data_IF_360717504356
#
_entry.id   IF_360717504356
#
_cell.length_a   1.000
_cell.length_b   1.000
_cell.length_c   1.000
_cell.angle_alpha   90.00
_cell.angle_beta   90.00
_cell.angle_gamma   90.00
#
_symmetry.space_group_name_H-M   'P 1'
#
loop_
_entity.id
_entity.type
_entity.pdbx_description
1 polymer ?
#
# COMPACT_ATOMS: atom_id res chain seq x y z
N UNK A 1 -10.32 5.70 31.67
CA UNK A 1 -9.88 4.74 30.59
C UNK A 1 -10.12 5.49 28.80
N UNK A 2 -10.45 6.93 29.21
CA UNK A 2 -10.94 7.10 27.30
C UNK A 2 -9.45 7.78 26.83
N UNK A 3 -8.00 7.92 27.51
CA UNK A 3 -7.04 8.34 26.61
C UNK A 3 -6.37 7.60 25.63
N UNK A 4 -6.44 6.53 26.25
CA UNK A 4 -5.90 5.25 25.41
C UNK A 4 -6.22 4.92 23.65
N UNK A 5 -7.52 5.44 23.44
CA UNK A 5 -8.12 4.84 21.89
C UNK A 5 -8.16 6.48 21.18
N UNK A 6 -7.65 7.63 21.88
CA UNK A 6 -7.65 8.84 21.23
C UNK A 6 -6.33 8.97 20.58
N UNK A 7 -5.47 8.61 21.47
CA UNK A 7 -3.58 8.99 20.47
C UNK A 7 -3.48 7.81 19.95
N UNK A 8 -4.08 6.80 19.93
CA UNK A 8 -3.65 5.55 19.15
C UNK A 8 -4.55 5.47 17.61
N UNK A 9 -5.56 6.23 17.69
CA UNK A 9 -6.06 6.79 16.54
C UNK A 9 -5.37 8.02 15.80
N UNK A 10 -5.27 8.87 16.19
CA UNK A 10 -4.18 10.02 15.78
C UNK A 10 -3.12 9.71 15.42
N UNK A 11 -2.15 8.66 15.60
CA UNK A 11 -1.09 8.06 15.66
C UNK A 11 -0.71 7.60 14.41
N UNK A 12 -1.96 6.40 13.74
CA UNK A 12 -2.44 5.66 12.64
C UNK A 12 -2.69 6.53 11.60
N UNK A 13 -3.84 7.91 12.04
CA UNK A 13 -4.03 9.08 11.30
C UNK A 13 -2.74 9.54 10.49
N UNK A 14 -1.97 9.52 10.99
CA UNK A 14 -0.38 10.22 11.04
C UNK A 14 0.46 10.15 10.00
N UNK A 15 0.64 8.09 10.68
CA UNK A 15 1.48 7.43 9.74
C UNK A 15 0.67 7.45 8.21
N UNK A 16 -0.59 7.07 7.90
CA UNK A 16 -1.46 7.18 7.09
C UNK A 16 -1.21 7.98 5.96
N UNK A 17 -1.57 9.47 6.15
CA UNK A 17 -1.29 10.27 5.75
C UNK A 17 0.36 10.97 5.25
N UNK A 18 1.36 10.34 6.28
CA UNK A 18 2.97 10.47 5.74
C UNK A 18 2.71 9.76 4.52
N UNK A 19 2.65 8.19 4.59
CA UNK A 19 2.70 7.70 3.79
C UNK A 19 2.47 8.20 1.98
N UNK A 20 0.71 8.54 2.14
CA UNK A 20 -0.19 8.53 1.29
C UNK A 20 0.59 10.40 0.63
N UNK A 21 1.03 10.81 1.35
CA UNK A 21 1.61 12.33 1.06
C UNK A 21 3.00 12.29 0.04
N UNK A 22 3.92 11.31 0.29
CA UNK A 22 4.96 10.90 -0.24
C UNK A 22 4.74 10.49 -1.84
N UNK A 23 5.94 11.16 -2.38
CA UNK A 23 5.84 11.54 -3.95
C UNK A 23 5.77 9.41 -4.09
N UNK A 24 4.80 9.04 -5.08
CA UNK A 24 5.52 7.84 -5.85
C UNK A 24 4.14 7.24 -5.15
N UNK A 25 3.43 6.87 -3.77
CA UNK A 25 2.84 6.56 -2.86
C UNK A 25 1.37 6.06 -3.45
N UNK A 26 0.59 6.82 -4.29
CA UNK A 26 -0.43 6.41 -4.96
C UNK A 26 0.12 5.59 -6.25
N UNK A 27 1.00 6.00 -6.98
CA UNK A 27 0.88 5.31 -8.32
C UNK A 27 1.62 3.96 -7.76
N UNK A 28 2.34 3.61 -6.54
CA UNK A 28 2.78 2.25 -6.50
C UNK A 28 1.01 1.52 -5.15
N UNK A 29 0.42 2.12 -5.22
CA UNK A 29 -1.08 1.85 -4.81
C UNK A 29 -1.73 1.34 -6.03
N UNK A 30 -1.51 2.34 -6.86
CA UNK A 30 -1.99 2.00 -7.88
C UNK A 30 -1.97 0.81 -8.83
N UNK A 31 -0.47 0.25 -9.08
CA UNK A 31 0.48 -0.47 -10.00
C UNK A 31 0.03 -1.67 -9.05
N UNK A 32 0.01 -1.78 -7.70
CA UNK A 32 0.09 -3.08 -6.74
C UNK A 32 -2.02 -3.23 -6.54
N UNK A 33 -2.56 -3.34 -7.80
CA UNK A 33 -3.95 -4.52 -7.62
C UNK A 33 -3.96 -5.89 -7.59
N UNK A 34 -2.51 -6.18 -8.68
CA UNK A 34 -2.04 -7.35 -8.20
C UNK A 34 -0.59 -7.49 -7.95
N UNK A 35 -0.20 -8.73 -7.71
CA UNK A 35 1.10 -8.98 -6.77
C UNK A 35 1.87 -8.21 -7.71
N UNK A 36 3.21 -7.29 -7.13
CA UNK A 36 4.16 -6.89 -8.06
C UNK A 36 5.45 -6.98 -7.05
N UNK A 37 6.37 -7.13 -7.80
CA UNK A 37 7.64 -7.42 -6.89
C UNK A 37 8.40 -5.73 -6.97
N UNK A 38 9.15 -5.28 -6.12
CA UNK A 38 9.57 -3.81 -6.09
C UNK A 38 10.45 -3.51 -7.27
N UNK A 39 11.08 -4.09 -8.08
CA UNK A 39 11.84 -4.13 -9.13
C UNK A 39 10.96 -4.06 -10.35
N UNK A 40 9.59 -4.12 -10.35
CA UNK A 40 8.27 -4.23 -11.60
C UNK A 40 8.05 -3.02 -10.85
N UNK A 41 7.31 -2.91 -9.51
CA UNK A 41 6.93 -1.25 -9.14
C UNK A 41 7.75 -0.23 -10.18
N UNK A 42 9.16 -0.58 -9.63
CA UNK A 42 10.11 0.44 -9.87
C UNK A 42 10.18 1.07 -11.21
N UNK A 43 9.85 -0.38 -12.18
CA UNK A 43 10.28 -0.35 -14.12
C UNK A 43 8.72 0.54 -14.52
N UNK A 44 7.55 -0.06 -13.67
CA UNK A 44 6.22 0.58 -14.53
C UNK A 44 5.70 1.81 -13.97
N UNK A 45 6.82 2.72 -12.73
CA UNK A 45 6.23 3.86 -12.50
C UNK A 45 7.52 4.54 -12.56
N UNK A 46 8.88 3.74 -13.05
CA UNK A 46 9.96 4.93 -13.84
C UNK A 46 10.71 5.35 -12.71
N UNK A 47 10.69 5.02 -11.76
CA UNK A 47 11.54 5.57 -10.36
C UNK A 47 12.54 4.54 -9.81
N UNK A 48 13.83 5.27 -9.36
CA UNK A 48 15.11 4.43 -8.70
C UNK A 48 14.33 3.49 -8.12
N UNK A 49 14.69 2.45 -7.97
CA UNK A 49 14.59 1.00 -7.03
C UNK A 49 14.88 1.39 -5.82
N UNK A 50 15.44 2.33 -4.84
CA UNK A 50 15.72 2.43 -3.74
C UNK A 50 14.51 3.39 -2.92
N UNK A 51 14.03 4.46 -4.10
CA UNK A 51 13.15 5.02 -3.57
C UNK A 51 12.06 4.16 -3.84
N UNK A 52 11.66 3.40 -4.53
CA UNK A 52 10.42 2.24 -4.91
C UNK A 52 10.82 1.51 -3.19
N UNK A 53 11.57 1.09 -3.24
CA UNK A 53 11.84 -0.17 -1.68
C UNK A 53 11.39 1.11 -0.49
N UNK A 54 12.04 2.33 0.04
CA UNK A 54 11.52 3.06 0.91
C UNK A 54 10.00 3.18 0.77
N UNK A 55 9.53 3.64 -0.38
CA UNK A 55 7.75 3.74 -0.55
C UNK A 55 7.31 2.46 -0.14
N UNK A 56 7.44 1.67 -0.52
CA UNK A 56 6.92 0.44 -0.48
C UNK A 56 6.89 -0.01 1.47
N UNK A 57 8.13 0.28 2.29
CA UNK A 57 8.26 0.31 3.29
C UNK A 57 7.25 1.10 4.18
N UNK A 58 7.31 2.67 3.25
CA UNK A 58 6.42 3.61 4.22
C UNK A 58 4.77 3.03 3.96
N UNK A 59 4.43 2.62 2.84
CA UNK A 59 3.46 1.78 3.20
C UNK A 59 2.80 0.48 3.17
N UNK A 60 3.66 -0.19 3.66
CA UNK A 60 3.66 -1.53 4.56
C UNK A 60 3.24 -0.83 5.83
N UNK A 61 4.42 -0.26 6.36
CA UNK A 61 3.64 0.04 7.67
C UNK A 61 2.74 0.69 8.45
N UNK A 62 2.11 1.90 7.16
CA UNK A 62 0.88 2.45 6.96
C UNK A 62 -0.15 0.89 6.92
N UNK A 63 -0.30 0.09 6.81
CA UNK A 63 -1.15 -1.14 6.18
C UNK A 63 -2.03 -1.02 5.02
N UNK A 64 -1.52 -0.39 3.67
CA UNK A 64 -1.89 0.19 2.61
C UNK A 64 -1.22 -0.84 1.78
N UNK A 65 0.14 -1.68 1.76
CA UNK A 65 0.49 -2.70 1.14
C UNK A 65 0.52 -3.81 2.42
N UNK A 66 0.73 -5.25 1.29
CA UNK A 66 1.18 -5.96 2.24
C UNK A 66 2.07 -6.98 1.46
N UNK A 67 2.97 -7.60 2.24
CA UNK A 67 3.69 -8.37 1.06
C UNK A 67 2.94 -9.71 1.11
N UNK A 68 2.31 -10.60 -0.10
CA UNK A 68 1.71 -11.36 -0.37
C UNK A 68 2.54 -12.48 -0.50
N UNK A 69 3.50 -12.86 -0.61
CA UNK A 69 4.48 -14.07 -0.49
C UNK A 69 6.44 -13.54 -1.26
N UNK A 70 6.30 -14.46 -1.92
CA UNK A 70 7.77 -14.79 -2.93
C UNK A 70 7.39 -14.72 -4.58
N UNK A 71 8.14 -14.54 -5.15
CA UNK A 71 8.30 -14.86 -6.49
C UNK A 71 9.56 -14.73 -7.16
N UNK A 72 10.08 -16.24 -8.15
CA UNK A 72 11.43 -16.19 -8.76
C UNK A 72 11.39 -15.24 -9.89
N UNK A 73 12.14 -14.32 -9.73
CA UNK A 73 12.29 -13.58 -10.83
C UNK A 73 13.24 -14.19 -12.13
N UNK A 74 13.48 -13.35 -13.09
CA UNK A 74 13.97 -13.92 -14.39
C UNK A 74 15.87 -14.09 -14.26
N UNK A 75 16.46 -13.49 -13.33
CA UNK A 75 17.66 -13.50 -12.24
C UNK A 75 17.81 -14.95 -11.78
N UNK A 76 16.58 -15.54 -11.52
CA UNK A 76 16.70 -16.82 -10.74
C UNK A 76 16.72 -16.53 -9.04
N UNK A 77 16.44 -15.16 -8.56
CA UNK A 77 16.37 -14.94 -7.37
C UNK A 77 14.92 -14.85 -6.39
N UNK A 78 14.41 -15.35 -5.47
CA UNK A 78 13.10 -14.97 -4.98
C UNK A 78 12.96 -13.86 -4.44
N UNK A 79 12.05 -12.90 -4.65
CA UNK A 79 12.18 -11.54 -4.43
C UNK A 79 10.23 -11.44 -4.15
N UNK A 80 10.49 -10.65 -3.11
CA UNK A 80 9.07 -10.07 -2.21
C UNK A 80 8.17 -9.33 -3.08
N UNK A 81 6.76 -10.11 -3.67
CA UNK A 81 6.02 -9.34 -3.79
C UNK A 81 4.85 -8.80 -3.08
N UNK A 82 4.36 -7.91 -3.45
CA UNK A 82 3.35 -6.63 -2.74
C UNK A 82 1.99 -6.51 -3.55
N UNK A 83 0.99 -6.31 -2.89
CA UNK A 83 -0.36 -6.13 -3.30
C UNK A 83 -0.94 -5.29 -2.20
N UNK A 84 -1.74 -4.02 -2.75
CA UNK A 84 -2.66 -3.66 -1.75
C UNK A 84 -4.00 -3.65 -0.76
N UNK A 85 -3.76 -3.41 -0.28
CA UNK A 85 -4.82 -3.82 1.04
C UNK A 85 -6.55 -3.14 0.92
N UNK A 86 -6.74 -2.06 0.09
CA UNK A 86 -7.63 -1.53 0.24
C UNK A 86 -7.86 -0.86 -1.63
N UNK A 87 -9.06 -0.83 -1.80
CA UNK A 87 -9.72 -0.17 -3.31
C UNK A 87 -9.62 1.17 -3.34
N UNK A 88 -9.74 1.93 -1.85
CA UNK A 88 -10.31 3.18 -1.57
C UNK A 88 -9.94 3.48 0.03
N UNK A 89 -9.52 4.66 -0.16
CA UNK A 89 -9.36 5.99 0.57
C UNK A 89 -9.94 7.21 1.19
N UNK A 90 -10.62 7.71 1.88
CA UNK A 90 -11.15 8.21 2.20
C UNK A 90 -10.52 9.62 3.03
N UNK A 91 -10.31 10.91 3.05
CA UNK A 91 -10.19 11.55 4.20
C UNK A 91 -10.82 12.82 4.32
N UNK A 92 -11.83 12.60 5.37
CA UNK A 92 -12.76 13.98 5.75
C UNK A 92 -11.76 14.64 6.90
N UNK A 93 -12.11 16.58 6.61
CA UNK A 93 -11.48 17.36 7.14
C UNK A 93 -12.24 18.33 7.54
N UNK A 94 -13.87 17.99 8.15
CA UNK A 94 -14.70 18.56 8.54
C UNK A 94 -14.79 19.33 9.92
N UNK A 95 -14.07 18.21 10.72
CA UNK A 95 -14.17 18.32 12.14
C UNK A 95 -12.26 18.81 12.43
N UNK A 96 -12.15 19.15 14.05
CA UNK A 96 -11.06 19.36 14.09
C UNK A 96 -9.63 18.26 14.09
N UNK A 97 -9.90 17.08 13.68
CA UNK A 97 -8.63 16.02 13.33
C UNK A 97 -8.97 15.36 11.49
N UNK A 98 -8.38 14.89 11.16
CA UNK A 98 -8.82 14.28 9.88
C UNK A 98 -9.24 12.71 10.54
N UNK A 99 -10.94 12.06 9.41
CA UNK A 99 -10.91 11.29 9.57
C UNK A 99 -10.98 10.28 8.29
N UNK A 100 -10.61 8.89 8.43
CA UNK A 100 -10.51 8.06 8.09
C UNK A 100 -11.44 7.05 7.12
N UNK A 101 -12.09 6.81 5.78
CA UNK A 101 -12.53 5.47 5.85
C UNK A 101 -11.74 5.17 4.68
N UNK A 102 -12.01 3.75 4.90
CA UNK A 102 -10.90 2.80 3.76
C UNK A 102 -12.23 1.99 3.61
N UNK A 103 -12.16 1.51 1.68
CA UNK A 103 -12.71 0.30 0.96
C UNK A 103 -11.77 -0.97 1.50
N UNK A 104 -11.52 -1.67 2.18
CA UNK A 104 -10.69 -2.92 2.21
C UNK A 104 -10.74 -3.93 0.46
N UNK A 105 -9.88 -4.13 0.59
CA UNK A 105 -9.85 -4.94 -0.86
C UNK A 105 -9.69 -6.38 -0.30
N UNK A 106 -11.25 -7.62 -0.84
CA UNK A 106 -10.94 -8.72 -0.68
C UNK A 106 -10.40 -10.03 -0.94
N UNK A 107 -10.02 -11.14 -0.57
CA UNK A 107 -9.47 -12.11 -1.23
C UNK A 107 -10.63 -13.09 -2.86
N UNK A 108 -11.42 -12.93 -2.70
CA UNK A 108 -12.55 -13.04 -3.81
C UNK A 108 -11.82 -12.25 -4.30
N UNK A 109 -12.33 -10.65 -4.73
CA UNK A 109 -11.70 -9.52 -5.45
C UNK A 109 -9.95 -9.69 -6.14
N UNK A 110 -9.29 -10.27 -5.01
CA UNK A 110 -7.97 -10.66 -5.76
C UNK A 110 -7.86 -11.58 -6.61
N UNK A 111 -8.85 -13.05 -6.14
CA UNK A 111 -8.94 -14.17 -7.22
C UNK A 111 -9.52 -13.96 -8.39
N UNK A 112 -10.11 -12.69 -8.51
CA UNK A 112 -10.94 -12.39 -9.79
C UNK A 112 -10.25 -11.48 -10.61
N UNK A 113 -9.57 -10.75 -9.98
CA UNK A 113 -8.76 -9.90 -10.52
C UNK A 113 -7.68 -10.64 -11.38
N UNK A 114 -6.62 -11.56 -10.80
CA UNK A 114 -5.94 -12.20 -10.96
C UNK A 114 -6.11 -13.61 -12.37
N UNK A 115 -7.32 -14.13 -11.94
CA UNK A 115 -7.84 -15.00 -12.85
C UNK A 115 -7.91 -14.25 -14.64
N UNK A 116 -8.31 -12.51 -14.46
CA UNK A 116 -8.37 -11.84 -16.00
C UNK A 116 -6.83 -11.20 -16.62
N UNK A 117 -5.91 -11.14 -15.63
CA UNK A 117 -4.49 -10.67 -16.04
C UNK A 117 -3.59 -11.84 -16.58
N UNK A 118 -4.50 -13.37 -16.40
CA UNK A 118 -3.01 -14.32 -17.36
C UNK A 118 -4.25 -14.48 -18.33
#
# INVERSE_FOLDING_TARGET
>A
MSQSRTEQTESKSTTILSALGSKYSAEILCAAGTPKSAQALSNDIEIPIATCYRRIQDLVDAGLLTCEGRQLSEEGRRTNIYRRTLDEIEVDFSDDHPQFSRKRRTEAKNRIQDQLED
#
